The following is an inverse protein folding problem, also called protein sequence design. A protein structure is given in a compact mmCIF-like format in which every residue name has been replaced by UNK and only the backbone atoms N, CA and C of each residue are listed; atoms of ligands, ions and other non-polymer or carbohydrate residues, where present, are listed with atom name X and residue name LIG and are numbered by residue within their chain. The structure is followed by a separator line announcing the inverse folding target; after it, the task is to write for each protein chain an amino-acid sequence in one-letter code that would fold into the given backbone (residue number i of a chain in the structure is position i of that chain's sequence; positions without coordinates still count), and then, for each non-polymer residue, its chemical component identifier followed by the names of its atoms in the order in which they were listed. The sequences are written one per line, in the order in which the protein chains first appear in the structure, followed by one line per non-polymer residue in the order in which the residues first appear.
data_IF_760580957521
#
_entry.id   IF_760580957521
#
_cell.length_a   1.000
_cell.length_b   1.000
_cell.length_c   1.000
_cell.angle_alpha   90.00
_cell.angle_beta   90.00
_cell.angle_gamma   90.00
#
_symmetry.space_group_name_H-M   'P 1'
#
loop_
_entity.id
_entity.type
_entity.pdbx_description
1 polymer ?
#
# COMPACT_ATOMS: atom_id res chain seq x y z
N UNK A 1 -69.34 4.07 -4.13
CA UNK A 1 -68.55 4.32 -2.61
C UNK A 1 -66.54 3.80 -3.24
N UNK A 2 -65.93 4.68 -3.99
CA UNK A 2 -64.90 4.47 -4.45
C UNK A 2 -63.77 5.10 -3.50
N UNK A 3 -62.63 4.19 -3.41
CA UNK A 3 -61.64 3.78 -2.56
C UNK A 3 -60.51 4.46 -3.71
N UNK A 4 -59.82 5.27 -3.06
CA UNK A 4 -58.39 5.89 -4.09
C UNK A 4 -57.18 5.22 -3.32
N UNK A 5 -56.60 4.22 -3.65
CA UNK A 5 -55.14 3.83 -2.97
C UNK A 5 -54.50 5.04 -3.79
N UNK A 6 -53.16 5.56 -2.64
CA UNK A 6 -52.36 6.72 -3.10
C UNK A 6 -50.82 5.89 -2.85
N UNK A 7 -50.28 5.22 -4.22
CA UNK A 7 -49.41 4.30 -4.18
C UNK A 7 -48.11 5.45 -3.67
N UNK A 8 -47.42 5.39 -2.54
CA UNK A 8 -46.09 6.31 -2.32
C UNK A 8 -45.06 6.06 -2.88
N UNK A 9 -44.83 6.34 -4.13
CA UNK A 9 -43.32 5.94 -4.81
C UNK A 9 -42.06 6.51 -4.08
N UNK A 10 -41.59 5.86 -3.07
CA UNK A 10 -40.31 5.95 -2.62
C UNK A 10 -39.17 6.00 -3.55
N UNK A 11 -38.50 7.30 -4.18
CA UNK A 11 -37.64 7.08 -4.94
C UNK A 11 -36.23 7.23 -3.80
N UNK A 12 -35.41 6.49 -4.01
CA UNK A 12 -34.22 5.93 -3.78
C UNK A 12 -33.26 6.77 -4.41
N UNK A 13 -32.43 8.05 -3.70
CA UNK A 13 -31.46 8.64 -4.25
C UNK A 13 -30.24 7.80 -3.64
N UNK A 14 -29.33 7.24 -4.73
CA UNK A 14 -28.34 6.93 -4.70
C UNK A 14 -27.13 8.42 -5.04
N UNK A 15 -27.06 8.77 -3.97
CA UNK A 15 -26.08 9.44 -3.94
C UNK A 15 -24.93 9.16 -4.47
N UNK A 16 -24.31 9.16 -5.40
CA UNK A 16 -22.88 9.20 -5.72
C UNK A 16 -21.96 10.17 -5.60
N UNK A 17 -21.27 9.73 -4.63
CA UNK A 17 -20.08 10.33 -4.21
C UNK A 17 -19.25 10.03 -5.16
N UNK A 18 -19.25 11.45 -5.44
CA UNK A 18 -18.48 12.26 -6.56
C UNK A 18 -16.88 12.74 -5.59
N UNK A 19 -16.14 12.03 -5.77
CA UNK A 19 -14.68 12.35 -4.94
C UNK A 19 -14.52 13.20 -6.04
N UNK A 20 -14.32 15.04 -5.75
CA UNK A 20 -13.79 15.86 -6.64
C UNK A 20 -12.17 15.67 -6.35
N UNK A 21 -11.27 15.34 -7.01
CA UNK A 21 -9.71 15.16 -7.22
C UNK A 21 -9.46 16.46 -6.41
N UNK A 22 -9.41 16.53 -5.41
CA UNK A 22 -8.64 18.01 -4.64
C UNK A 22 -6.99 17.65 -5.12
N UNK A 23 -6.58 18.18 -6.28
CA UNK A 23 -4.97 18.36 -6.63
C UNK A 23 -4.18 17.56 -6.05
N UNK A 24 -4.63 16.43 -6.89
CA UNK A 24 -3.87 15.17 -7.14
C UNK A 24 -2.74 14.90 -5.96
N UNK A 25 -3.23 14.26 -4.74
CA UNK A 25 -3.05 13.50 -3.78
C UNK A 25 -4.22 12.50 -3.51
N UNK A 26 -3.65 11.56 -3.75
CA UNK A 26 -5.14 10.29 -2.83
C UNK A 26 -4.38 10.48 -1.26
N UNK A 27 -5.39 10.17 -0.64
CA UNK A 27 -5.62 10.18 0.88
C UNK A 27 -5.45 8.37 0.94
N UNK A 28 -4.98 8.35 2.34
CA UNK A 28 -4.28 6.54 2.47
C UNK A 28 -6.31 5.79 2.43
N UNK A 29 -6.79 6.56 2.75
CA UNK A 29 -8.68 5.92 3.34
C UNK A 29 -9.43 5.62 1.79
N UNK A 30 -8.41 6.79 0.42
CA UNK A 30 -9.35 6.85 -0.64
C UNK A 30 -8.19 5.62 -1.38
N UNK A 31 -7.28 5.38 -1.30
CA UNK A 31 -6.12 4.39 -1.70
C UNK A 31 -7.00 3.30 -1.66
N UNK A 32 -6.58 2.87 -0.34
CA UNK A 32 -7.55 1.42 0.33
C UNK A 32 -8.81 1.25 -0.59
N UNK A 33 -9.50 2.10 -0.17
CA UNK A 33 -11.07 1.89 -0.36
C UNK A 33 -10.31 1.56 -2.39
N UNK A 34 -9.96 2.52 -2.85
CA UNK A 34 -9.70 2.15 -4.40
C UNK A 34 -8.91 0.72 -4.89
N UNK A 35 -8.00 -0.21 -3.75
CA UNK A 35 -7.81 -1.06 -4.07
C UNK A 35 -8.64 -2.36 -3.34
N UNK A 36 -9.18 -2.39 -2.23
CA UNK A 36 -9.60 -3.26 -1.69
C UNK A 36 -11.26 -2.38 -1.53
N UNK A 37 -12.04 -2.57 -2.86
CA UNK A 37 -13.36 -1.73 -2.92
C UNK A 37 -14.73 -2.87 -2.19
N UNK A 38 -14.50 -4.23 -2.33
CA UNK A 38 -15.46 -4.94 -1.71
C UNK A 38 -14.86 -5.69 -0.21
N UNK A 39 -13.85 -5.39 0.27
CA UNK A 39 -12.93 -6.10 1.47
C UNK A 39 -13.43 -4.93 2.94
N UNK A 40 -13.99 -5.79 4.10
CA UNK A 40 -13.50 -4.77 5.27
C UNK A 40 -12.03 -4.47 5.54
N UNK A 41 -11.40 -3.17 5.46
CA UNK A 41 -10.52 -2.80 5.84
C UNK A 41 -10.11 -2.56 7.54
N UNK A 42 -9.62 -3.64 7.56
CA UNK A 42 -9.01 -3.06 9.58
C UNK A 42 -7.38 -2.57 9.75
N UNK A 43 -7.54 -1.57 10.86
CA UNK A 43 -5.72 -1.10 10.51
C UNK A 43 -5.11 -1.09 11.99
N UNK A 44 -3.93 -2.11 11.82
CA UNK A 44 -3.10 -2.88 13.35
C UNK A 44 -1.84 -2.16 12.78
N UNK A 45 -1.47 -1.58 14.17
CA UNK A 45 -0.08 -1.45 14.82
C UNK A 45 0.92 -2.15 15.03
N UNK A 46 1.55 -2.77 14.44
CA UNK A 46 2.46 -3.98 14.51
C UNK A 46 3.81 -3.88 14.83
N UNK A 47 4.45 -4.09 16.17
CA UNK A 47 5.72 -3.82 16.59
C UNK A 47 6.46 -5.10 16.54
N UNK A 48 7.53 -5.31 15.11
CA UNK A 48 8.22 -5.99 14.99
C UNK A 48 9.41 -5.87 16.27
N UNK A 49 9.76 -7.33 16.19
CA UNK A 49 11.09 -7.13 17.54
C UNK A 49 12.37 -7.06 16.68
N UNK A 50 13.68 -7.35 17.69
CA UNK A 50 15.10 -6.60 16.93
C UNK A 50 15.26 -8.25 16.02
N UNK A 51 14.83 -9.17 16.35
CA UNK A 51 15.53 -10.87 15.62
C UNK A 51 14.70 -10.05 14.10
N UNK A 52 13.33 -9.80 14.55
CA UNK A 52 12.55 -9.68 13.28
C UNK A 52 12.82 -8.44 12.41
N UNK A 53 13.53 -7.40 13.14
CA UNK A 53 13.82 -6.04 12.27
C UNK A 53 15.16 -6.77 11.62
N UNK A 54 15.93 -7.33 12.07
CA UNK A 54 17.81 -7.84 11.88
C UNK A 54 17.16 -8.72 10.46
N UNK A 55 16.06 -9.35 10.18
CA UNK A 55 15.08 -10.15 9.15
C UNK A 55 15.13 -9.75 8.19
N UNK A 56 14.09 -8.88 8.17
CA UNK A 56 13.55 -7.62 7.28
C UNK A 56 14.77 -7.20 6.84
N UNK A 57 15.48 -6.27 7.17
CA UNK A 57 16.88 -5.96 6.42
C UNK A 57 17.65 -6.66 5.70
N UNK A 58 18.20 -8.53 6.42
CA UNK A 58 18.61 -8.87 5.85
C UNK A 58 17.86 -9.34 4.19
N UNK A 59 16.40 -9.43 4.28
CA UNK A 59 15.84 -10.14 3.12
C UNK A 59 15.06 -8.66 2.02
N UNK A 60 15.68 -7.61 2.68
CA UNK A 60 15.04 -6.00 1.92
C UNK A 60 16.27 -6.14 1.69
N UNK A 61 17.46 -5.83 2.02
CA UNK A 61 18.51 -5.14 1.59
C UNK A 61 18.75 -4.18 1.93
N UNK A 62 17.67 -3.49 3.27
CA UNK A 62 17.97 -2.18 3.51
C UNK A 62 17.73 -1.97 4.99
N UNK A 63 18.39 -1.10 5.59
CA UNK A 63 18.11 -0.27 6.66
C UNK A 63 16.55 -0.57 7.31
N UNK A 64 16.35 -1.14 9.23
CA UNK A 64 14.93 -1.00 9.35
C UNK A 64 15.19 -0.20 10.51
N UNK A 65 14.97 0.98 10.30
CA UNK A 65 15.28 2.03 11.50
C UNK A 65 14.12 2.15 12.51
N UNK A 66 12.66 1.09 12.44
CA UNK A 66 12.25 1.61 13.31
C UNK A 66 11.40 0.28 13.06
N UNK A 67 10.97 -0.58 13.99
CA UNK A 67 10.04 -1.31 14.25
C UNK A 67 8.67 -1.36 14.51
N UNK A 68 8.48 -0.02 14.54
CA UNK A 68 6.85 0.32 14.21
C UNK A 68 6.27 0.04 12.89
N UNK A 69 4.98 -0.72 12.47
CA UNK A 69 4.37 -0.43 10.95
C UNK A 69 3.02 -0.67 11.21
N UNK A 70 2.59 0.35 10.31
CA UNK A 70 1.02 0.51 10.20
C UNK A 70 0.77 -0.57 9.21
N UNK A 71 -0.05 -1.42 9.49
CA UNK A 71 -0.46 -2.44 8.47
C UNK A 71 -1.85 -2.74 8.82
N UNK A 72 -2.56 -2.81 7.15
CA UNK A 72 -4.03 -3.04 7.21
C UNK A 72 -4.29 -3.95 6.24
N UNK A 73 -4.91 -4.69 7.18
CA UNK A 73 -5.94 -6.17 6.85
C UNK A 73 -6.68 -5.81 5.70
N UNK A 74 -7.00 -6.33 4.83
CA UNK A 74 -8.58 -6.42 3.84
C UNK A 74 -9.15 -7.64 3.67
N UNK A 75 -10.20 -8.14 4.46
CA UNK A 75 -10.99 -9.00 4.59
C UNK A 75 -12.28 -9.18 3.80
N UNK A 76 -12.39 -10.10 2.96
CA UNK A 76 -13.90 -10.50 2.64
C UNK A 76 -14.56 -12.00 2.75
N UNK A 77 -16.18 -11.88 3.01
CA UNK A 77 -16.30 -13.04 3.63
C UNK A 77 -15.32 -13.72 4.67
N UNK A 78 -14.86 -13.09 5.34
CA UNK A 78 -13.87 -14.09 6.12
C UNK A 78 -12.46 -14.67 6.12
N UNK A 79 -12.09 -14.38 4.80
CA UNK A 79 -10.50 -14.36 3.98
C UNK A 79 -10.00 -12.94 4.16
N UNK A 80 -8.80 -12.95 4.32
CA UNK A 80 -7.82 -11.96 4.02
C UNK A 80 -8.06 -12.36 2.42
N UNK A 81 -8.29 -11.18 1.77
CA UNK A 81 -7.64 -10.77 0.17
C UNK A 81 -6.70 -9.98 0.06
N UNK A 82 -5.85 -9.36 1.01
CA UNK A 82 -4.77 -8.38 0.95
C UNK A 82 -4.35 -7.82 1.91
N UNK A 83 -3.25 -7.11 2.43
CA UNK A 83 -2.72 -6.33 3.18
C UNK A 83 -1.78 -4.92 2.80
N UNK A 84 -2.30 -3.85 3.72
CA UNK A 84 -1.44 -2.90 3.12
C UNK A 84 -0.43 -2.15 3.94
N UNK A 85 0.81 -1.28 3.55
CA UNK A 85 1.64 -1.05 4.38
C UNK A 85 1.89 0.56 4.21
N UNK A 86 1.99 1.43 5.19
CA UNK A 86 2.48 2.91 5.68
C UNK A 86 3.89 2.58 5.13
N UNK A 87 4.49 3.07 4.33
CA UNK A 87 5.74 3.22 4.54
C UNK A 87 6.40 4.55 3.85
N UNK A 88 7.50 5.53 5.13
CA UNK A 88 7.64 6.64 5.23
C UNK A 88 8.83 6.61 5.49
N UNK A 89 9.62 7.52 4.26
CA UNK A 89 11.25 7.52 4.18
C UNK A 89 11.42 9.02 3.86
N UNK A 90 12.83 9.45 3.39
CA UNK A 90 13.45 10.35 3.35
C UNK A 90 13.99 10.11 2.00
N UNK A 91 13.44 10.78 0.59
CA UNK A 91 14.50 11.02 -0.49
C UNK A 91 15.65 11.41 -0.66
N UNK A 92 15.45 12.95 -0.21
CA UNK A 92 16.82 14.02 -0.68
C UNK A 92 16.73 14.13 1.06
N UNK A 93 16.24 15.51 0.94
CA UNK A 93 15.79 16.23 1.92
C UNK A 93 14.19 16.49 2.61
N UNK A 94 13.31 15.71 2.29
CA UNK A 94 12.14 15.63 2.63
C UNK A 94 11.77 14.39 2.13
N UNK A 95 10.12 14.12 2.76
CA UNK A 95 9.86 12.68 2.94
C UNK A 95 8.91 12.31 1.77
N UNK A 96 8.95 11.36 1.23
CA UNK A 96 7.78 10.24 1.30
C UNK A 96 7.15 9.84 1.61
N UNK A 97 6.15 9.52 1.57
CA UNK A 97 4.94 8.73 2.20
C UNK A 97 4.33 7.66 0.95
N UNK A 98 4.34 6.14 1.38
CA UNK A 98 3.59 5.45 -0.02
C UNK A 98 2.48 4.74 0.91
N UNK A 99 2.06 3.84 0.22
CA UNK A 99 0.73 2.95 0.85
C UNK A 99 1.24 2.01 -0.69
N UNK A 100 1.55 0.83 0.48
CA UNK A 100 2.18 -0.46 -0.70
C UNK A 100 1.02 -1.75 -0.37
N UNK A 101 0.29 -1.45 -1.44
CA UNK A 101 -0.50 -2.36 -1.00
C UNK A 101 -0.30 -4.04 -1.98
N UNK A 102 -0.51 -4.93 -1.08
CA UNK A 102 -0.32 -6.46 -1.46
C UNK A 102 -1.41 -7.51 -1.70
N UNK A 103 -1.07 -8.28 -2.75
CA UNK A 103 -2.17 -9.44 -2.82
C UNK A 103 -2.29 -10.50 -1.32
N UNK A 104 -2.98 -11.04 -1.39
CA UNK A 104 -3.52 -11.93 -0.04
C UNK A 104 -1.44 -12.87 -0.10
N UNK A 105 -0.90 -13.73 -1.63
CA UNK A 105 0.31 -14.53 -1.42
C UNK A 105 0.98 -13.22 -1.79
N UNK A 106 1.50 -12.03 -1.42
CA UNK A 106 2.21 -11.09 -1.10
C UNK A 106 3.12 -10.22 -2.25
N UNK A 107 2.58 -10.52 -3.36
CA UNK A 107 2.94 -9.70 -4.35
C UNK A 107 1.96 -8.42 -4.34
N UNK A 108 3.32 -7.16 -4.75
CA UNK A 108 2.44 -5.96 -4.85
C UNK A 108 1.05 -6.15 -6.10
N UNK A 109 0.56 -5.42 -5.10
CA UNK A 109 -1.02 -5.05 -6.00
C UNK A 109 -1.17 -3.95 -6.23
N UNK A 110 -0.83 -3.03 -5.91
CA UNK A 110 -0.52 -1.21 -6.06
C UNK A 110 0.37 -0.76 -5.19
N UNK A 111 0.52 0.81 -5.64
CA UNK A 111 1.36 1.36 -4.95
C UNK A 111 0.90 3.06 -5.06
N UNK A 112 0.29 3.47 -4.05
CA UNK A 112 -0.17 4.63 -4.11
C UNK A 112 0.81 6.04 -3.10
N UNK A 113 1.20 7.09 -3.85
CA UNK A 113 1.71 8.15 -3.04
C UNK A 113 1.17 9.14 -2.35
N UNK A 114 0.85 8.84 -1.25
CA UNK A 114 -0.16 9.67 0.26
C UNK A 114 0.75 10.60 0.16
N UNK A 115 2.01 10.98 0.18
CA UNK A 115 2.45 12.91 0.98
C UNK A 115 4.03 12.40 -0.27
N UNK A 116 4.71 13.67 -0.96
CA UNK A 116 5.58 13.72 -1.35
C UNK A 116 5.54 15.44 -1.24
N UNK A 117 6.88 15.33 -0.30
CA UNK A 117 7.39 16.90 0.47
C UNK A 117 8.17 17.26 -0.42
N UNK A 118 9.48 16.63 -1.77
CA UNK A 118 10.14 17.16 -2.39
C UNK A 118 9.43 18.04 -3.66
N UNK A 119 9.81 18.69 -4.33
CA UNK A 119 9.09 18.78 -5.26
C UNK A 119 9.01 18.44 -6.64
N UNK A 120 7.37 18.33 -7.21
CA UNK A 120 6.55 17.24 -7.95
C UNK A 120 6.93 16.98 -9.04
N UNK A 121 8.12 17.51 -9.79
CA UNK A 121 8.78 17.15 -11.21
C UNK A 121 9.73 15.46 -10.62
N UNK A 122 9.88 15.35 -9.33
CA UNK A 122 10.95 14.25 -8.96
C UNK A 122 10.14 13.58 -8.37
N UNK A 123 8.88 13.40 -8.43
CA UNK A 123 7.87 12.37 -8.11
C UNK A 123 8.17 11.26 -8.89
N UNK A 124 7.45 9.85 -8.18
CA UNK A 124 7.33 8.86 -8.61
C UNK A 124 5.96 8.60 -9.49
N UNK A 125 5.66 9.11 -11.01
CA UNK A 125 4.47 8.38 -11.59
C UNK A 125 3.76 7.20 -11.89
N UNK A 126 2.45 7.25 -11.48
CA UNK A 126 2.03 6.33 -11.45
C UNK A 126 2.61 4.79 -12.70
N UNK A 127 2.69 5.18 -13.64
CA UNK A 127 2.63 4.85 -14.76
C UNK A 127 4.43 3.86 -14.38
N UNK A 128 5.08 4.58 -13.65
CA UNK A 128 6.63 4.20 -13.20
C UNK A 128 6.30 3.00 -12.14
N UNK A 129 5.19 3.31 -11.16
CA UNK A 129 4.94 3.08 -10.06
C UNK A 129 4.47 1.19 -10.36
N UNK A 130 3.57 1.08 -11.34
CA UNK A 130 3.35 0.02 -12.27
C UNK A 130 4.00 -0.87 -12.74
N UNK A 131 5.63 -0.62 -12.66
CA UNK A 131 6.77 -1.99 -12.52
C UNK A 131 6.47 -2.63 -11.47
N UNK A 132 6.21 -2.30 -10.33
CA UNK A 132 6.25 -3.57 -9.30
C UNK A 132 4.85 -4.25 -9.30
N UNK A 133 4.35 -3.90 -10.28
CA UNK A 133 2.83 -5.18 -10.11
C UNK A 133 2.88 -6.22 -10.51
N UNK A 134 2.53 -6.83 -9.02
CA UNK A 134 2.45 -8.43 -9.53
C UNK A 134 3.98 -8.84 -8.88
N UNK A 135 5.36 -7.67 -8.53
CA UNK A 135 6.57 -8.75 -8.44
C UNK A 135 6.49 -9.51 -6.85
N UNK A 136 7.41 -10.24 -6.39
CA UNK A 136 7.38 -10.81 -5.63
C UNK A 136 8.81 -10.15 -4.86
N UNK A 137 9.66 -10.13 -3.46
CA UNK A 137 10.53 -9.99 -3.51
C UNK A 137 11.69 -11.23 -3.61
N UNK A 138 12.54 -10.71 -4.39
CA UNK A 138 13.63 -11.03 -4.58
C UNK A 138 14.99 -10.27 -5.40
N UNK A 139 15.80 -10.69 -5.61
CA UNK A 139 17.21 -10.19 -5.90
C UNK A 139 17.09 -9.47 -7.10
N UNK A 140 16.32 -9.43 -8.06
CA UNK A 140 16.25 -8.69 -8.87
C UNK A 140 15.41 -7.48 -9.10
N UNK A 141 14.48 -7.71 -7.58
CA UNK A 141 13.56 -6.78 -7.25
C UNK A 141 14.72 -5.28 -7.18
N UNK A 142 15.40 -4.79 -7.80
CA UNK A 142 16.17 -3.38 -7.99
C UNK A 142 16.01 -2.34 -9.08
N UNK A 143 16.42 -1.18 -8.99
CA UNK A 143 16.66 -0.42 -10.00
C UNK A 143 18.24 -0.46 -10.76
N UNK A 144 18.02 -0.33 -12.01
CA UNK A 144 18.67 -1.07 -12.82
C UNK A 144 18.81 -2.55 -12.95
N UNK A 145 17.60 -3.52 -12.85
CA UNK A 145 17.42 -4.90 -12.86
C UNK A 145 15.64 -4.73 -13.31
N UNK A 146 14.99 -5.23 -12.06
CA UNK A 146 13.82 -5.60 -12.81
C UNK A 146 13.13 -3.96 -12.74
N UNK A 147 13.60 -3.23 -12.39
CA UNK A 147 13.31 -1.85 -12.55
C UNK A 147 13.67 -0.66 -12.81
N UNK A 148 12.58 -0.12 -14.09
CA UNK A 148 13.81 1.07 -14.87
C UNK A 148 13.94 2.16 -14.01
N UNK A 149 14.94 3.12 -13.98
CA UNK A 149 15.43 4.11 -13.47
C UNK A 149 14.49 5.32 -13.73
N UNK A 150 14.28 5.96 -12.77
CA UNK A 150 13.75 7.57 -13.70
C UNK A 150 14.46 8.59 -13.69
N UNK A 151 14.67 9.08 -14.90
CA UNK A 151 15.33 10.51 -15.64
C UNK A 151 15.52 11.62 -14.58
N UNK A 152 16.35 11.90 -14.04
CA UNK A 152 16.52 13.34 -13.19
C UNK A 152 15.87 13.20 -11.80
N UNK A 153 15.63 11.88 -11.58
CA UNK A 153 14.94 11.64 -10.12
C UNK A 153 15.60 10.37 -9.42
N UNK A 154 16.75 10.18 -9.77
CA UNK A 154 17.64 8.95 -9.47
C UNK A 154 17.78 8.44 -7.64
N UNK A 155 17.08 9.39 -7.05
CA UNK A 155 17.00 9.44 -5.53
C UNK A 155 15.60 9.04 -5.22
N UNK A 156 14.53 9.11 -5.49
CA UNK A 156 13.21 8.70 -5.85
C UNK A 156 12.83 7.30 -6.38
N UNK A 157 13.64 7.10 -6.93
CA UNK A 157 13.83 5.60 -8.09
C UNK A 157 14.65 4.78 -6.74
N UNK A 158 15.44 4.95 -5.82
CA UNK A 158 16.07 4.55 -4.38
C UNK A 158 14.79 4.02 -3.40
N UNK A 159 14.61 5.38 -3.24
CA UNK A 159 13.82 5.58 -2.22
C UNK A 159 12.61 4.62 -1.93
N UNK A 160 12.13 4.30 -3.00
CA UNK A 160 10.76 3.89 -3.49
C UNK A 160 10.95 2.51 -3.48
N UNK A 161 11.78 2.44 -4.03
CA UNK A 161 12.08 0.88 -4.25
C UNK A 161 12.96 0.29 -3.04
N UNK A 162 13.48 0.62 -2.14
CA UNK A 162 14.11 0.49 -0.91
C UNK A 162 12.84 0.22 0.16
N UNK A 163 11.39 1.18 0.01
CA UNK A 163 10.16 1.07 0.68
C UNK A 163 9.53 -0.10 0.18
N UNK A 164 9.70 -0.66 -1.24
CA UNK A 164 8.86 -1.47 -1.87
C UNK A 164 9.29 -3.14 -1.09
N UNK A 165 10.89 -2.80 -1.33
CA UNK A 165 11.72 -4.15 -0.64
C UNK A 165 11.40 -4.68 0.69
N UNK A 166 11.19 -3.41 1.79
CA UNK A 166 11.11 -3.35 3.10
C UNK A 166 9.74 -3.82 3.09
N UNK A 167 8.77 -3.19 2.59
CA UNK A 167 7.42 -3.74 2.98
C UNK A 167 7.00 -5.10 2.37
N UNK A 168 7.85 -5.42 1.10
CA UNK A 168 7.79 -7.22 1.33
C UNK A 168 8.48 -7.77 2.02
N UNK A 169 9.36 -7.79 2.39
CA UNK A 169 10.31 -8.29 3.31
C UNK A 169 9.56 -8.60 4.81
N UNK A 170 8.54 -7.45 4.91
CA UNK A 170 8.36 -7.29 6.51
C UNK A 170 7.15 -7.75 6.74
N UNK A 171 6.28 -8.44 5.44
CA UNK A 171 5.12 -8.86 5.12
C UNK A 171 5.35 -10.11 5.39
N UNK A 172 6.07 -10.68 4.82
CA UNK A 172 6.70 -11.98 4.49
C UNK A 172 7.35 -12.51 6.24
N UNK A 173 8.50 -11.60 7.23
CA UNK A 173 8.59 -12.37 7.70
C UNK A 173 7.00 -12.04 9.24
N UNK A 174 6.28 -11.08 9.20
CA UNK A 174 5.29 -11.66 9.79
C UNK A 174 4.10 -12.61 9.41
N UNK A 175 3.76 -13.44 8.26
CA UNK A 175 3.02 -14.04 7.96
C UNK A 175 3.43 -15.51 8.60
N UNK A 176 5.02 -15.08 8.29
CA UNK A 176 5.64 -17.01 8.47
C UNK A 176 5.53 -16.72 10.01
N UNK A 177 5.69 -15.78 10.93
CA UNK A 177 5.79 -16.07 12.67
C UNK A 177 4.18 -16.45 12.95
N UNK A 178 2.94 -15.84 12.19
CA UNK A 178 1.79 -16.19 12.08
C UNK A 178 1.19 -17.55 12.05
N UNK A 179 1.57 -17.70 11.23
CA UNK A 179 1.57 -19.62 10.52
C UNK A 179 2.57 -20.11 11.27
N UNK A 180 3.40 -19.50 12.65
CA UNK A 180 4.36 -20.75 12.97
C UNK A 180 3.61 -20.61 14.65
N UNK A 181 2.63 -19.60 14.81
CA UNK A 181 1.89 -19.66 16.43
C UNK A 181 0.87 -20.33 16.57
N UNK A 182 0.20 -20.76 15.08
CA UNK A 182 -0.68 -21.40 14.41
C UNK A 182 -0.66 -23.15 14.52
N UNK A 183 0.25 -23.69 14.72
CA UNK A 183 0.99 -25.12 14.37
C UNK A 183 0.95 -25.80 15.55
#
# INVERSE_FOLDING_TARGET
MSSVVAGSLLLLATAGVSAAVQGGRITREEALAAVFPEATVEAERVFLTRPQMARVGELAGVEVASGLVARYVATERGRVVGRAYVDTDGVRTKRESLLISLEADGRVKRIDVTAFLEPTEYQARERWLQQYDQQALNDDLAVQRAIRPIAGATLTAGATNAAVRRVLAIDQVLEQSEETLER
#
